data_IF_737657825214
#
_entry.id   IF_737657825214
#
_cell.length_a   1.000
_cell.length_b   1.000
_cell.length_c   1.000
_cell.angle_alpha   90.00
_cell.angle_beta   90.00
_cell.angle_gamma   90.00
#
_symmetry.space_group_name_H-M   'P 1'
#
loop_
_entity.id
_entity.type
_entity.pdbx_description
1 polymer ?
#
# COMPACT_ATOMS: atom_id res chain seq x y z
N UNK A 1 -11.38 -20.02 -16.13
CA UNK A 1 -12.11 -20.47 -14.80
C UNK A 1 -13.63 -20.24 -14.90
N UNK A 2 -15.01 -20.59 -14.29
CA UNK A 2 -16.04 -20.71 -14.42
C UNK A 2 -16.65 -19.70 -13.78
N UNK A 3 -15.79 -18.85 -12.74
CA UNK A 3 -16.52 -16.97 -13.11
C UNK A 3 -15.54 -16.47 -13.74
N UNK A 4 -16.20 -15.22 -13.41
CA UNK A 4 -15.97 -13.58 -14.30
C UNK A 4 -14.47 -13.17 -13.30
N UNK A 5 -13.46 -12.76 -14.08
CA UNK A 5 -12.36 -12.16 -13.39
C UNK A 5 -12.67 -11.21 -12.62
N UNK A 6 -13.71 -9.97 -12.71
CA UNK A 6 -14.50 -9.06 -12.31
C UNK A 6 -15.31 -9.49 -10.97
N UNK A 7 -15.90 -11.09 -10.79
CA UNK A 7 -16.39 -11.38 -9.94
C UNK A 7 -15.64 -12.18 -9.05
N UNK A 8 -14.31 -12.57 -9.67
CA UNK A 8 -12.92 -13.14 -8.80
C UNK A 8 -12.29 -11.73 -7.82
N UNK A 9 -12.22 -10.97 -8.60
CA UNK A 9 -11.11 -9.63 -7.85
C UNK A 9 -12.07 -8.96 -7.04
N UNK A 10 -13.73 -9.18 -6.78
CA UNK A 10 -14.21 -8.14 -6.16
C UNK A 10 -14.46 -8.40 -4.47
N UNK A 11 -14.06 -9.21 -4.33
CA UNK A 11 -13.77 -9.44 -2.51
C UNK A 11 -12.52 -8.51 -2.18
N UNK A 12 -11.29 -8.69 -3.49
CA UNK A 12 -10.23 -8.27 -2.97
C UNK A 12 -10.38 -6.61 -3.29
N UNK A 13 -11.02 -5.61 -4.22
CA UNK A 13 -12.00 -4.48 -4.21
C UNK A 13 -12.53 -3.77 -2.40
N UNK A 14 -13.17 -5.38 -2.32
CA UNK A 14 -13.36 -4.66 -1.38
C UNK A 14 -12.84 -4.41 0.26
N UNK A 15 -11.94 -5.60 0.53
CA UNK A 15 -11.07 -5.70 1.65
C UNK A 15 -10.08 -4.55 1.55
N UNK A 16 -9.47 -4.30 0.39
CA UNK A 16 -8.36 -3.31 -0.24
C UNK A 16 -9.51 -1.63 0.52
N UNK A 17 -10.63 -1.53 0.13
CA UNK A 17 -11.30 -0.59 0.27
C UNK A 17 -11.76 -0.38 1.61
N UNK A 18 -11.76 -1.55 2.42
CA UNK A 18 -11.82 -1.79 4.09
C UNK A 18 -10.85 -0.82 4.73
N UNK A 19 -9.53 -1.31 4.12
CA UNK A 19 -8.46 -1.08 4.13
C UNK A 19 -7.32 -2.23 5.34
N UNK A 20 -6.61 -2.18 5.78
CA UNK A 20 -5.92 -3.22 7.07
C UNK A 20 -6.29 -2.93 8.18
N UNK A 21 -7.11 -3.95 8.58
CA UNK A 21 -7.26 -4.06 10.44
C UNK A 21 -5.82 -4.10 11.09
N UNK A 22 -5.91 -3.29 12.11
CA UNK A 22 -4.67 -2.91 13.25
C UNK A 22 -5.05 -3.88 14.42
N UNK A 23 -4.36 -4.89 13.67
CA UNK A 23 -4.55 -5.49 15.52
C UNK A 23 -3.03 -5.83 15.87
N UNK A 24 -2.93 -6.76 16.85
CA UNK A 24 -1.29 -6.74 17.75
C UNK A 24 -0.34 -7.27 16.64
N UNK A 25 -0.98 -7.92 15.45
CA UNK A 25 -0.11 -8.74 14.34
C UNK A 25 0.81 -7.21 13.91
N UNK A 26 -0.22 -6.94 12.74
CA UNK A 26 -0.26 -5.83 11.87
C UNK A 26 0.38 -4.21 12.57
N UNK A 27 0.03 -4.15 13.80
CA UNK A 27 0.59 -3.05 14.39
C UNK A 27 2.49 -3.37 14.80
N UNK A 28 2.64 -4.86 15.04
CA UNK A 28 3.81 -5.14 15.49
C UNK A 28 4.52 -5.22 14.21
N UNK A 29 4.53 -5.46 13.10
CA UNK A 29 4.49 -5.45 11.83
C UNK A 29 4.97 -4.14 11.42
N UNK A 30 4.13 -3.31 11.38
CA UNK A 30 4.36 -1.75 11.17
C UNK A 30 5.64 -1.12 11.66
N UNK A 31 5.28 -1.64 13.28
CA UNK A 31 6.77 -0.46 14.57
C UNK A 31 7.71 -1.66 13.91
N UNK A 32 8.13 -2.53 13.35
CA UNK A 32 9.13 -3.38 12.86
C UNK A 32 9.79 -2.98 11.68
N UNK A 33 9.16 -2.03 10.76
CA UNK A 33 9.37 -1.60 9.84
C UNK A 33 9.61 0.01 9.67
N UNK A 34 9.40 0.44 10.96
CA UNK A 34 8.68 1.84 10.89
C UNK A 34 10.19 2.86 10.45
N UNK A 35 11.11 2.67 10.46
CA UNK A 35 12.39 3.54 10.29
C UNK A 35 12.46 2.95 8.43
N UNK A 36 12.41 2.50 8.09
CA UNK A 36 12.14 2.24 6.12
C UNK A 36 10.41 3.36 6.05
N UNK A 37 9.74 2.94 6.47
CA UNK A 37 8.43 3.66 5.77
C UNK A 37 8.40 4.83 6.15
N UNK A 38 9.00 5.48 7.22
CA UNK A 38 9.40 7.01 7.16
C UNK A 38 10.06 7.67 5.84
N UNK A 39 10.75 6.57 5.76
CA UNK A 39 11.98 7.37 4.60
C UNK A 39 11.22 7.53 3.06
N UNK A 40 9.95 7.48 3.01
CA UNK A 40 9.51 7.68 1.76
C UNK A 40 7.68 8.31 1.54
N UNK A 41 7.59 9.72 1.39
CA UNK A 41 6.46 9.95 1.59
C UNK A 41 5.16 9.30 1.67
N UNK A 42 4.84 8.55 0.35
CA UNK A 42 3.87 7.94 0.57
C UNK A 42 3.58 6.78 1.53
N UNK A 43 4.75 5.82 1.90
CA UNK A 43 4.45 4.76 2.92
C UNK A 43 4.74 5.64 4.29
N UNK A 44 5.04 6.85 4.52
CA UNK A 44 5.06 7.60 5.76
C UNK A 44 3.48 7.85 6.05
N UNK A 45 2.72 8.28 5.30
CA UNK A 45 1.51 8.87 4.70
C UNK A 45 0.34 7.64 5.18
N UNK A 46 0.52 6.51 4.53
CA UNK A 46 -0.21 5.48 4.55
C UNK A 46 -0.29 4.48 6.09
N UNK A 47 1.08 4.85 6.32
CA UNK A 47 1.54 3.70 7.50
C UNK A 47 1.99 4.09 8.80
N UNK A 48 1.93 5.65 8.62
CA UNK A 48 2.31 6.54 10.26
C UNK A 48 1.79 7.57 10.36
N UNK A 49 0.50 7.07 11.50
CA UNK A 49 -0.68 8.43 11.63
C UNK A 49 -0.40 9.34 12.10
N UNK A 50 0.27 10.71 12.44
CA UNK A 50 1.17 11.55 12.66
C UNK A 50 2.19 11.89 12.98
N UNK A 51 3.62 10.50 12.08
CA UNK A 51 4.58 10.45 12.26
C UNK A 51 4.93 8.91 12.96
N UNK A 52 3.96 8.58 13.51
CA UNK A 52 4.30 7.46 14.56
C UNK A 52 3.26 5.69 14.61
N UNK A 53 3.96 4.53 14.39
CA UNK A 53 2.95 3.46 14.16
C UNK A 53 2.11 3.47 14.74
N UNK A 54 0.77 2.58 14.22
CA UNK A 54 -0.40 2.96 14.88
C UNK A 54 -0.38 1.72 16.13
N UNK A 55 -0.92 1.76 16.43
CA UNK A 55 -1.24 0.95 18.39
C UNK A 55 -2.47 -0.05 17.93
N UNK A 56 -2.38 -1.14 18.28
CA UNK A 56 -3.82 -1.77 18.14
C UNK A 56 -4.45 -1.34 19.65
N UNK A 57 -5.71 -2.09 19.55
CA UNK A 57 -6.66 -1.48 20.95
C UNK A 57 -6.73 -2.36 21.48
N UNK A 58 -6.41 -1.70 23.06
CA UNK A 58 -6.50 -3.20 23.97
C UNK A 58 -8.00 -3.19 24.34
N UNK A 59 -8.54 -2.60 24.09
CA UNK A 59 -10.02 -2.45 24.29
C UNK A 59 -10.90 -3.51 23.29
N UNK A 60 -10.39 -4.39 22.53
CA UNK A 60 -10.56 -4.78 20.99
C UNK A 60 -11.03 -4.14 20.21
N UNK A 61 -11.45 -2.54 19.90
CA UNK A 61 -11.86 -2.18 19.01
C UNK A 61 -10.76 -2.01 17.31
N UNK A 62 -11.64 -2.90 16.40
CA UNK A 62 -10.76 -2.96 15.29
C UNK A 62 -10.64 -1.58 14.73
N UNK A 63 -9.46 -1.08 14.47
CA UNK A 63 -9.50 0.27 13.64
C UNK A 63 -8.80 -0.46 12.28
N UNK A 64 -8.66 0.55 11.22
CA UNK A 64 -8.53 -0.16 10.11
C UNK A 64 -7.47 1.17 9.36
N UNK A 65 -6.23 1.01 9.29
CA UNK A 65 -5.68 2.13 8.44
C UNK A 65 -5.97 1.73 6.87
N UNK A 66 -6.45 3.15 6.44
CA UNK A 66 -6.28 3.04 4.81
C UNK A 66 -5.12 2.38 3.71
N UNK A 67 -5.76 2.01 2.59
CA UNK A 67 -4.53 1.16 1.82
C UNK A 67 -4.13 2.44 0.61
N UNK A 68 -3.87 3.66 1.14
CA UNK A 68 -3.89 4.88 -0.16
C UNK A 68 -4.97 4.37 -1.50
N UNK A 69 -4.45 4.42 -2.41
CA UNK A 69 -5.24 4.25 -3.54
C UNK A 69 -5.18 3.04 -3.87
N UNK A 70 -5.18 1.90 -3.35
CA UNK A 70 -5.54 0.37 -3.70
C UNK A 70 -6.26 -0.10 -3.99
N UNK A 71 -7.52 0.57 -2.96
CA UNK A 71 -8.93 -0.22 -3.63
C UNK A 71 -9.61 0.55 -5.51
N UNK A 72 -8.90 1.71 -5.85
CA UNK A 72 -8.96 2.25 -6.77
C UNK A 72 -8.41 1.25 -7.91
N UNK A 73 -7.13 1.08 -7.44
CA UNK A 73 -6.21 0.48 -8.38
C UNK A 73 -7.02 -1.47 -8.73
N UNK A 74 -7.53 -1.68 -7.43
CA UNK A 74 -8.66 -2.64 -7.34
C UNK A 74 -10.08 -2.81 -8.24
N UNK A 75 -10.33 -1.61 -8.53
CA UNK A 75 -11.30 -0.66 -9.00
C UNK A 75 -11.39 -1.26 -10.97
N UNK A 76 -9.97 -0.45 -10.58
CA UNK A 76 -9.84 -0.38 -12.07
C UNK A 76 -9.47 -1.22 -12.64
N UNK A 77 -8.82 -2.48 -12.07
CA UNK A 77 -8.60 -3.94 -12.49
C UNK A 77 -9.91 -4.68 -13.11
N UNK A 78 -10.86 -4.48 -11.89
CA UNK A 78 -12.19 -4.78 -12.52
C UNK A 78 -12.55 -4.63 -13.44
N UNK A 79 -13.02 -3.86 -13.92
CA UNK A 79 -13.63 -2.60 -14.70
C UNK A 79 -12.64 -2.82 -16.09
N UNK A 80 -11.48 -2.82 -15.93
CA UNK A 80 -10.75 -2.83 -17.21
C UNK A 80 -10.28 -3.98 -18.10
N UNK A 81 -9.91 -4.89 -16.87
CA UNK A 81 -9.56 -6.06 -16.88
C UNK A 81 -7.97 -6.50 -16.34
N UNK A 82 -7.47 -7.58 -16.12
CA UNK A 82 -6.53 -7.88 -15.78
C UNK A 82 -5.44 -7.87 -16.31
N UNK A 83 -5.59 -7.50 -17.65
CA UNK A 83 -4.50 -7.25 -18.91
C UNK A 83 -3.92 -5.78 -18.47
N UNK A 84 -4.82 -4.85 -18.08
CA UNK A 84 -4.52 -3.38 -18.03
C UNK A 84 -3.25 -2.92 -16.31
N UNK A 85 -3.02 -4.17 -15.68
CA UNK A 85 -1.96 -4.15 -14.98
C UNK A 85 -0.40 -4.48 -16.32
N UNK A 86 -0.62 -5.03 -17.30
CA UNK A 86 0.31 -5.46 -18.13
C UNK A 86 0.62 -4.55 -19.29
N UNK A 87 -0.52 -4.27 -19.84
CA UNK A 87 -0.35 -3.99 -21.17
C UNK A 87 -1.42 -2.45 -20.94
N UNK A 88 -1.85 -1.71 -20.19
CA UNK A 88 -2.83 -1.19 -19.98
C UNK A 88 -2.35 0.32 -19.64
N UNK A 89 -3.61 0.99 -19.06
CA UNK A 89 -2.84 2.38 -18.19
C UNK A 89 -2.50 2.21 -16.71
N UNK A 90 -2.89 1.11 -16.10
CA UNK A 90 -2.27 1.22 -14.93
C UNK A 90 -0.45 0.70 -15.43
N UNK A 91 -0.85 -0.20 -16.05
CA UNK A 91 0.84 -0.34 -16.47
C UNK A 91 1.22 0.94 -16.62
N UNK A 92 1.66 1.99 -17.71
CA UNK A 92 1.82 2.94 -18.29
C UNK A 92 2.19 3.59 -16.84
N UNK A 93 0.77 3.90 -15.86
CA UNK A 93 0.84 4.38 -14.27
C UNK A 93 2.32 4.05 -13.65
N UNK A 94 2.06 2.82 -13.46
CA UNK A 94 2.95 2.29 -13.08
C UNK A 94 4.36 2.37 -13.16
N UNK A 95 4.71 2.18 -14.70
CA UNK A 95 6.21 2.64 -15.48
C UNK A 95 6.72 4.06 -14.96
N UNK A 96 5.95 4.98 -14.83
CA UNK A 96 5.95 6.77 -14.72
C UNK A 96 6.38 6.40 -13.70
N UNK A 97 5.61 5.97 -12.68
CA UNK A 97 6.04 6.22 -11.19
C UNK A 97 7.30 4.90 -10.86
N UNK A 98 7.62 4.49 -11.36
CA UNK A 98 8.43 3.72 -10.98
C UNK A 98 10.38 4.53 -11.60
N UNK A 99 9.82 5.04 -12.99
CA UNK A 99 10.83 6.04 -13.56
C UNK A 99 11.35 7.57 -12.71
N UNK A 100 10.22 7.90 -12.00
CA UNK A 100 9.98 9.26 -11.43
C UNK A 100 11.36 8.90 -9.91
N UNK A 101 10.81 7.53 -9.35
CA UNK A 101 11.87 7.10 -8.13
C UNK A 101 12.90 6.85 -8.72
N UNK A 102 13.50 6.23 -9.57
CA UNK A 102 14.89 5.87 -10.24
C UNK A 102 15.83 6.84 -10.95
N UNK A 103 14.60 8.02 -11.23
CA UNK A 103 15.24 9.23 -11.34
C UNK A 103 16.02 9.93 -10.29
N UNK A 104 15.23 9.61 -9.10
CA UNK A 104 15.66 10.54 -7.75
C UNK A 104 16.93 10.00 -6.91
N UNK A 105 16.74 9.08 -7.61
CA UNK A 105 18.50 7.79 -7.03
C UNK A 105 17.82 7.11 -5.69
N UNK A 106 17.98 5.78 -5.51
CA UNK A 106 16.97 4.98 -4.26
C UNK A 106 18.20 5.29 -3.50
N UNK A 107 18.21 6.13 -2.38
CA UNK A 107 19.22 6.09 -1.94
C UNK A 107 19.73 4.78 -0.40
N UNK A 108 21.13 4.00 -0.80
CA UNK A 108 22.07 3.33 -0.48
C UNK A 108 21.72 3.17 0.76
N UNK A 109 21.53 1.66 1.41
CA UNK A 109 21.48 1.58 3.12
C UNK A 109 22.69 2.61 3.30
N UNK A 110 23.86 2.89 3.46
CA UNK A 110 24.40 3.89 4.64
C UNK A 110 23.75 5.28 4.31
N UNK A 111 23.23 5.46 3.21
CA UNK A 111 23.00 7.49 2.70
C UNK A 111 21.49 7.30 4.28
N UNK A 112 20.42 6.44 3.79
CA UNK A 112 19.98 6.37 5.00
C UNK A 112 19.87 6.68 6.53
N UNK A 113 20.99 5.71 7.05
CA UNK A 113 21.44 5.35 8.65
C UNK A 113 22.22 7.07 8.74
N UNK A 114 22.58 8.01 7.80
CA UNK A 114 23.52 9.41 7.71
C UNK A 114 22.13 10.23 8.64
N UNK A 115 21.28 10.57 8.44
CA UNK A 115 19.86 11.28 8.59
C UNK A 115 19.27 11.43 10.05
N UNK A 116 20.19 10.73 11.21
CA UNK A 116 19.86 11.05 12.77
C UNK A 116 20.97 11.74 13.43
#
# INVERSE_FOLDING_TARGET
>A
GTISFADAIDPACQLAEQGLPVDWYSAGKINAFARGLASYEETRRVYLADGLPPAASLEGEVQYLPLGQLGQTYRRLQSAGAEDFYSGQLAESMARDLQAVAGSGFPNHAERSAGL
#
